data_IF_928952392809
#
_entry.id   IF_928952392809
#
_cell.length_a   1.000
_cell.length_b   1.000
_cell.length_c   1.000
_cell.angle_alpha   90.00
_cell.angle_beta   90.00
_cell.angle_gamma   90.00
#
_symmetry.space_group_name_H-M   'P 1'
#
loop_
_entity.id
_entity.type
_entity.pdbx_description
1 polymer ?
#
# COMPACT_ATOMS: atom_id res chain seq x y z
N UNK A 1 -2.64 7.24 -24.61
CA UNK A 1 -2.83 5.70 -23.96
C UNK A 1 -4.77 5.52 -23.57
N UNK A 2 -5.08 4.29 -23.19
CA UNK A 2 -6.43 3.90 -22.89
C UNK A 2 -6.06 4.14 -21.47
N UNK A 3 -7.55 4.06 -20.67
CA UNK A 3 -8.00 4.16 -19.61
C UNK A 3 -7.46 2.66 -18.74
N UNK A 4 -7.57 1.84 -19.44
CA UNK A 4 -7.16 0.06 -18.69
C UNK A 4 -5.21 0.27 -18.85
N UNK A 5 -4.72 0.66 -19.52
CA UNK A 5 -3.62 1.50 -19.62
C UNK A 5 -2.74 2.73 -18.83
N UNK A 6 -3.38 3.23 -18.43
CA UNK A 6 -3.29 3.92 -17.96
C UNK A 6 -3.43 3.61 -15.98
N UNK A 7 -4.74 2.77 -16.09
CA UNK A 7 -4.89 2.06 -14.92
C UNK A 7 -4.05 0.87 -14.35
N UNK A 8 -3.26 0.39 -15.45
CA UNK A 8 -1.92 -0.71 -14.96
C UNK A 8 -0.98 -0.04 -14.87
N UNK A 9 -0.52 0.88 -15.40
CA UNK A 9 0.26 1.84 -14.99
C UNK A 9 0.52 2.40 -13.46
N UNK A 10 -1.11 2.74 -13.08
CA UNK A 10 -1.29 3.04 -12.14
C UNK A 10 -0.82 2.21 -10.76
N UNK A 11 -1.37 1.19 -10.83
CA UNK A 11 -1.53 0.00 -10.37
C UNK A 11 0.06 -0.39 -10.01
N UNK A 12 0.98 -0.50 -11.15
CA UNK A 12 2.59 -0.71 -10.59
C UNK A 12 3.22 0.70 -9.90
N UNK A 13 3.05 1.83 -10.33
CA UNK A 13 3.30 2.56 -8.83
C UNK A 13 2.66 2.12 -7.69
N UNK A 14 1.45 2.27 -7.60
CA UNK A 14 0.91 2.42 -6.09
C UNK A 14 1.41 0.24 -5.47
N UNK A 15 1.86 -0.33 -6.52
CA UNK A 15 2.73 -1.49 -5.65
C UNK A 15 3.81 -1.23 -5.40
N UNK A 16 4.64 -0.65 -6.39
CA UNK A 16 5.70 0.12 -6.04
C UNK A 16 5.98 1.06 -4.73
N UNK A 17 4.97 1.89 -4.82
CA UNK A 17 4.25 2.83 -3.01
C UNK A 17 4.35 1.71 -2.05
N UNK A 18 3.80 1.20 -2.09
CA UNK A 18 3.69 0.14 -0.98
C UNK A 18 4.83 -0.69 -0.44
N UNK A 19 6.13 -1.29 -1.09
CA UNK A 19 7.41 -1.34 -1.08
C UNK A 19 8.44 -0.59 -0.59
N UNK A 20 8.12 0.63 -0.31
CA UNK A 20 8.71 1.59 -0.04
C UNK A 20 8.85 1.39 2.11
N UNK A 21 8.28 0.65 2.99
CA UNK A 21 8.18 0.39 3.86
C UNK A 21 8.33 1.80 5.03
N UNK A 22 9.18 2.18 5.57
CA UNK A 22 9.54 3.44 6.43
C UNK A 22 9.40 5.01 5.25
N UNK A 23 9.26 4.76 4.11
CA UNK A 23 9.40 5.64 3.35
C UNK A 23 7.78 6.07 2.75
N UNK A 24 7.16 4.93 2.74
CA UNK A 24 5.76 4.86 2.16
C UNK A 24 4.94 6.68 2.71
N UNK A 25 4.67 6.87 1.99
CA UNK A 25 3.36 8.35 1.81
C UNK A 25 2.32 7.83 1.78
N UNK A 26 1.59 8.29 2.54
CA UNK A 26 0.19 7.65 2.87
C UNK A 26 -0.88 8.63 2.54
N UNK A 27 -0.44 10.11 2.42
CA UNK A 27 -1.39 11.05 1.54
C UNK A 27 -1.03 11.21 0.29
N UNK A 28 -0.01 10.53 -0.61
CA UNK A 28 0.22 10.45 -1.70
C UNK A 28 -0.65 9.27 -2.11
N UNK A 29 -0.62 8.30 -1.39
CA UNK A 29 -0.87 7.21 -1.64
C UNK A 29 -3.07 7.31 -1.89
N UNK A 30 -3.03 7.47 -0.76
CA UNK A 30 -4.64 7.80 -0.84
C UNK A 30 -5.02 8.48 -1.75
N UNK A 31 -4.56 9.90 -2.14
CA UNK A 31 -4.76 10.73 -3.25
C UNK A 31 -4.57 10.01 -4.83
N UNK A 32 -3.31 8.51 -4.80
CA UNK A 32 -3.58 8.03 -5.99
C UNK A 32 -4.92 7.07 -5.80
N UNK A 33 -5.26 6.47 -5.08
CA UNK A 33 -6.34 5.50 -4.91
C UNK A 33 -7.33 6.58 -5.62
N UNK A 34 -8.21 7.76 -5.51
CA UNK A 34 -9.01 8.63 -5.48
C UNK A 34 -8.93 8.42 -7.10
N UNK A 35 -7.41 8.85 -7.87
CA UNK A 35 -7.54 9.12 -9.17
C UNK A 35 -7.68 6.89 -9.87
N UNK A 36 -7.30 6.10 -9.29
CA UNK A 36 -7.55 4.98 -9.67
C UNK A 36 -9.18 4.19 -10.04
N UNK A 37 -10.04 4.94 -8.38
CA UNK A 37 -11.30 4.43 -8.61
C UNK A 37 -11.95 5.25 -9.64
N UNK A 38 -11.78 6.61 -9.95
CA UNK A 38 -11.83 7.04 -11.51
C UNK A 38 -11.80 6.66 -12.49
N UNK A 39 -10.09 6.15 -12.44
CA UNK A 39 -9.94 5.03 -13.71
C UNK A 39 -10.68 3.78 -13.91
N UNK A 40 -11.21 3.28 -13.11
CA UNK A 40 -11.77 2.37 -12.99
C UNK A 40 -13.25 2.34 -13.10
N UNK A 41 -13.87 3.87 -12.87
CA UNK A 41 -15.09 3.85 -13.55
C UNK A 41 -15.18 4.10 -14.98
N UNK A 42 -14.22 5.24 -15.29
CA UNK A 42 -13.88 5.30 -16.81
C UNK A 42 -13.91 3.31 -17.46
N UNK A 43 -12.63 2.71 -17.29
CA UNK A 43 -12.67 1.42 -17.57
C UNK A 43 -14.18 0.66 -18.05
N UNK A 44 -14.78 0.96 -16.76
CA UNK A 44 -16.01 -0.06 -16.90
C UNK A 44 -17.57 1.11 -17.57
N UNK A 45 -16.95 2.17 -17.63
CA UNK A 45 -18.10 2.84 -18.46
C UNK A 45 -17.56 2.49 -20.18
N UNK A 46 -16.62 2.45 -20.33
CA UNK A 46 -15.83 2.55 -21.84
C UNK A 46 -16.74 0.97 -22.22
N UNK A 47 -16.62 0.15 -21.49
CA UNK A 47 -17.50 -1.52 -22.14
C UNK A 47 -16.32 -2.46 -22.72
N UNK A 48 -15.28 -1.80 -22.78
CA UNK A 48 -14.55 -2.44 -24.03
C UNK A 48 -13.33 -3.25 -23.65
N UNK A 49 -13.53 -4.10 -22.29
CA UNK A 49 -12.87 -5.16 -21.92
C UNK A 49 -13.27 -6.25 -21.99
N UNK A 50 -12.26 -7.09 -22.33
CA UNK A 50 -12.46 -8.27 -21.91
C UNK A 50 -12.75 -9.26 -20.96
N UNK A 51 -13.41 -10.37 -20.79
CA UNK A 51 -13.80 -10.94 -19.59
C UNK A 51 -12.04 -11.29 -18.81
N UNK A 52 -11.02 -11.79 -19.95
CA UNK A 52 -9.72 -12.03 -19.18
C UNK A 52 -9.39 -10.97 -18.21
N UNK A 53 -9.57 -9.31 -19.00
CA UNK A 53 -8.91 -8.32 -18.40
C UNK A 53 -9.58 -7.94 -17.56
N UNK A 54 -10.90 -8.16 -17.58
CA UNK A 54 -11.83 -7.82 -16.03
C UNK A 54 -11.09 -8.69 -15.13
N UNK A 55 -10.88 -10.21 -15.20
CA UNK A 55 -10.65 -10.97 -14.21
C UNK A 55 -8.96 -10.24 -13.70
N UNK A 56 -8.15 -10.11 -14.53
CA UNK A 56 -7.18 -9.51 -14.19
C UNK A 56 -7.08 -8.46 -13.41
N UNK A 57 -7.86 -7.28 -13.55
CA UNK A 57 -8.47 -5.82 -13.13
C UNK A 57 -9.05 -6.79 -11.19
N UNK A 58 -9.54 -7.63 -11.04
CA UNK A 58 -10.02 -8.49 -9.72
C UNK A 58 -8.52 -8.78 -9.06
N UNK A 59 -8.02 -9.38 -10.08
CA UNK A 59 -7.09 -10.48 -9.44
C UNK A 59 -5.61 -9.11 -8.99
N UNK A 60 -5.48 -7.63 -9.94
CA UNK A 60 -4.67 -6.90 -9.27
C UNK A 60 -5.19 -6.02 -8.32
N UNK A 61 -6.37 -6.30 -7.86
CA UNK A 61 -7.24 -5.34 -6.59
C UNK A 61 -7.15 -6.03 -5.49
N UNK A 62 -7.24 -7.55 -5.59
CA UNK A 62 -6.93 -8.12 -4.73
C UNK A 62 -5.63 -7.99 -4.39
N UNK A 63 -4.51 -8.49 -5.18
CA UNK A 63 -3.08 -8.10 -4.74
C UNK A 63 -2.72 -6.95 -4.20
N UNK A 64 -3.48 -6.17 -4.67
CA UNK A 64 -3.22 -4.34 -3.90
C UNK A 64 -3.40 -4.47 -1.77
N UNK A 65 -5.04 -4.91 -2.13
CA UNK A 65 -5.11 -5.46 -0.76
C UNK A 65 -4.48 -5.66 0.14
N UNK A 66 -3.93 -7.17 -0.23
CA UNK A 66 -3.14 -7.62 0.62
C UNK A 66 -1.74 -7.34 0.58
N UNK A 67 -1.13 -6.56 -0.36
CA UNK A 67 0.00 -5.76 -0.38
C UNK A 67 -0.33 -4.64 0.72
N UNK A 68 -0.96 -4.21 0.76
CA UNK A 68 -1.72 -2.98 2.25
C UNK A 68 -1.65 -3.43 3.37
N UNK A 69 -2.33 -5.02 3.25
CA UNK A 69 -2.18 -5.18 4.72
C UNK A 69 -1.00 -5.63 5.35
N UNK A 70 -0.28 -6.53 4.56
CA UNK A 70 1.55 -6.61 5.07
C UNK A 70 2.14 -5.62 5.31
N UNK A 71 1.82 -4.78 4.48
CA UNK A 71 2.85 -3.28 4.82
C UNK A 71 2.47 -2.48 6.18
N UNK A 72 1.30 -2.75 6.43
CA UNK A 72 0.81 -2.43 8.02
C UNK A 72 0.61 -3.54 9.18
N UNK A 73 1.18 -4.75 8.88
CA UNK A 73 1.49 -5.64 9.90
C UNK A 73 2.73 -5.43 9.89
N UNK A 74 3.85 -5.24 9.19
CA UNK A 74 5.18 -4.69 9.30
C UNK A 74 5.18 -3.41 9.48
N UNK A 75 4.97 -2.79 9.79
CA UNK A 75 4.63 -0.98 9.96
C UNK A 75 4.32 -1.24 11.54
N UNK A 76 3.44 -2.03 11.72
CA UNK A 76 3.07 -2.68 13.19
C UNK A 76 4.11 -3.20 14.02
N UNK A 77 4.70 -4.11 13.52
CA UNK A 77 5.78 -4.75 13.99
C UNK A 77 7.17 -3.77 14.30
N UNK A 78 7.49 -3.39 13.66
CA UNK A 78 8.41 -2.32 13.33
C UNK A 78 7.79 -1.51 15.05
N UNK A 79 7.02 -0.61 15.01
CA UNK A 79 6.48 0.05 16.49
C UNK A 79 6.56 -1.07 17.49
N UNK A 80 5.81 -2.26 17.55
CA UNK A 80 6.29 -2.84 18.80
C UNK A 80 7.91 -2.76 18.94
N UNK A 81 8.98 -3.68 18.35
CA UNK A 81 9.97 -3.58 18.55
C UNK A 81 11.07 -2.28 18.90
N UNK A 82 10.63 -1.45 18.06
CA UNK A 82 11.03 0.20 18.81
C UNK A 82 10.48 0.17 20.09
N UNK A 83 9.23 -0.06 20.76
CA UNK A 83 8.42 0.05 21.75
C UNK A 83 9.55 -0.34 23.00
N UNK A 84 9.91 -1.88 22.52
CA UNK A 84 10.33 -2.53 23.02
C UNK A 84 11.90 -2.07 23.76
N UNK A 85 12.25 -1.97 22.38
CA UNK A 85 14.06 -1.35 22.94
C UNK A 85 13.85 -0.23 23.74
N UNK A 86 13.44 1.29 23.91
CA UNK A 86 13.10 1.88 24.46
C UNK A 86 12.66 1.60 25.81
N UNK A 87 11.66 0.82 26.63
CA UNK A 87 11.66 0.21 27.66
C UNK A 87 13.20 -0.52 27.94
N UNK A 88 13.47 -1.46 27.15
CA UNK A 88 15.02 -1.57 27.86
C UNK A 88 16.19 -0.82 28.17
N UNK A 89 15.92 0.53 27.10
CA UNK A 89 17.13 1.35 27.74
C UNK A 89 16.56 2.22 28.62
N UNK A 90 15.21 2.44 29.06
CA UNK A 90 15.30 3.18 30.17
C UNK A 90 15.54 2.63 31.42
N UNK A 91 15.40 1.31 31.37
CA UNK A 91 15.08 0.03 32.52
C UNK A 91 16.79 0.15 33.08
N UNK A 92 17.40 -0.09 31.79
CA UNK A 92 19.05 0.45 31.77
C UNK A 92 19.79 1.27 32.44
N UNK A 93 19.22 1.90 32.31
CA UNK A 93 19.61 3.89 32.55
C UNK A 93 18.94 3.87 33.66
N UNK A 94 17.90 3.28 34.60
CA UNK A 94 17.71 3.34 35.68
C UNK A 94 18.07 3.02 36.54
N UNK A 95 18.73 1.29 36.17
CA UNK A 95 19.59 0.17 37.29
C UNK A 95 21.14 1.36 37.44
N UNK A 96 21.34 1.95 36.03
CA UNK A 96 22.85 2.56 35.98
C UNK A 96 23.01 3.88 37.32
N UNK A 97 22.35 4.32 37.33
CA UNK A 97 21.62 5.58 37.93
C UNK A 97 21.82 5.75 39.79
N UNK A 98 21.23 4.65 40.08
CA UNK A 98 21.08 3.98 41.45
C UNK A 98 22.49 3.20 41.52
#
# INVERSE_FOLDING_TARGET
MSFLAQLIELDARLFAELAKDDEFDQDYFEEQLIVRADLLKNVISDGNISASESSELITRSRRLKEAAEQLQQRLGEQLKQMNKGRRSVQAYQTVKRN
#
